data_IF_274764141392
#
_entry.id   IF_274764141392
#
_cell.length_a   1.000
_cell.length_b   1.000
_cell.length_c   1.000
_cell.angle_alpha   90.00
_cell.angle_beta   90.00
_cell.angle_gamma   90.00
#
_symmetry.space_group_name_H-M   'P 1'
#
loop_
_entity.id
_entity.type
_entity.pdbx_description
1 polymer ?
#
# COMPACT_ATOMS: atom_id res chain seq x y z
N UNK A 1 -15.52 -22.93 -5.73
CA UNK A 1 -14.58 -21.66 -5.82
C UNK A 1 -14.79 -21.16 -7.05
N UNK A 2 -15.13 -19.99 -7.30
CA UNK A 2 -15.13 -19.26 -8.30
C UNK A 2 -14.73 -18.46 -9.59
N UNK A 3 -14.67 -18.62 -10.54
CA UNK A 3 -13.38 -18.30 -11.40
C UNK A 3 -13.46 -16.60 -11.11
N UNK A 4 -14.55 -15.67 -10.97
CA UNK A 4 -14.45 -14.15 -10.57
C UNK A 4 -13.72 -13.66 -9.51
N UNK A 5 -13.73 -14.60 -8.64
CA UNK A 5 -13.03 -14.46 -7.65
C UNK A 5 -11.59 -14.84 -7.82
N UNK A 6 -10.95 -15.45 -8.59
CA UNK A 6 -9.91 -15.66 -9.42
C UNK A 6 -9.31 -14.44 -10.22
N UNK A 7 -10.04 -14.05 -11.12
CA UNK A 7 -10.02 -13.28 -11.48
C UNK A 7 -9.87 -11.86 -10.85
N UNK A 8 -10.47 -11.60 -9.82
CA UNK A 8 -10.16 -10.20 -9.30
C UNK A 8 -9.14 -10.86 -8.04
N UNK A 9 -8.28 -11.72 -8.11
CA UNK A 9 -7.25 -12.04 -7.17
C UNK A 9 -6.09 -12.04 -7.53
N UNK A 10 -6.27 -12.01 -9.41
CA UNK A 10 -4.93 -12.06 -10.46
C UNK A 10 -5.05 -10.42 -10.95
N UNK A 11 -5.77 -9.59 -11.29
CA UNK A 11 -6.02 -8.48 -11.10
C UNK A 11 -5.21 -7.32 -9.96
N UNK A 12 -5.76 -8.22 -9.14
CA UNK A 12 -5.27 -7.09 -7.51
C UNK A 12 -3.37 -7.98 -7.57
N UNK A 13 -3.09 -8.93 -8.03
CA UNK A 13 -1.63 -9.22 -8.00
C UNK A 13 -1.02 -8.48 -9.05
N UNK A 14 -1.85 -7.76 -10.60
CA UNK A 14 -1.07 -7.34 -11.48
C UNK A 14 -0.98 -5.79 -10.73
N UNK A 15 -1.83 -5.56 -10.19
CA UNK A 15 -1.87 -3.85 -9.32
C UNK A 15 -1.06 -3.90 -8.24
N UNK A 16 -0.51 -5.11 -7.54
CA UNK A 16 0.34 -4.65 -6.67
C UNK A 16 2.11 -4.79 -6.90
N UNK A 17 1.95 -5.77 -8.29
CA UNK A 17 3.29 -6.26 -8.90
C UNK A 17 3.16 -4.48 -9.79
N UNK A 18 2.60 -3.72 -10.51
CA UNK A 18 2.87 -2.14 -10.53
C UNK A 18 3.24 -1.41 -9.62
N UNK A 19 2.45 -0.89 -8.56
CA UNK A 19 2.60 -0.29 -7.48
C UNK A 19 4.44 -0.72 -7.34
N UNK A 20 4.66 -2.01 -6.62
CA UNK A 20 6.33 -2.19 -6.58
C UNK A 20 7.06 -2.18 -7.54
N UNK A 21 6.73 -1.79 -8.91
CA UNK A 21 8.01 -1.33 -9.92
C UNK A 21 8.22 0.23 -9.96
N UNK A 22 6.77 1.23 -9.31
CA UNK A 22 6.67 2.53 -9.02
C UNK A 22 7.49 2.64 -7.96
N UNK A 23 7.36 2.13 -6.67
CA UNK A 23 8.71 2.24 -5.80
C UNK A 23 9.60 2.31 -6.19
N UNK A 24 10.10 1.21 -6.65
CA UNK A 24 11.27 0.61 -7.23
C UNK A 24 12.16 2.33 -8.13
N UNK A 25 11.59 2.22 -9.00
CA UNK A 25 11.37 3.25 -9.84
C UNK A 25 11.59 5.01 -8.93
N UNK A 26 10.50 5.39 -7.96
CA UNK A 26 11.00 6.69 -7.03
C UNK A 26 12.27 6.49 -6.15
N UNK A 27 12.27 5.03 -5.58
CA UNK A 27 13.36 4.78 -4.70
C UNK A 27 14.64 5.06 -5.71
N UNK A 28 14.85 4.66 -6.61
CA UNK A 28 16.15 5.20 -7.64
C UNK A 28 16.65 6.26 -7.88
N UNK A 29 14.92 7.19 -8.14
CA UNK A 29 15.08 8.58 -8.39
C UNK A 29 15.52 9.20 -7.36
N UNK A 30 14.96 8.66 -6.00
CA UNK A 30 15.61 9.53 -4.64
C UNK A 30 17.23 9.02 -4.50
N UNK A 31 17.50 7.56 -4.83
CA UNK A 31 18.82 7.95 -4.91
C UNK A 31 19.73 8.44 -5.44
N UNK A 32 19.77 8.58 -6.66
CA UNK A 32 20.41 9.06 -7.61
C UNK A 32 20.27 10.85 -7.92
N UNK A 33 19.66 11.73 -6.35
CA UNK A 33 19.67 12.82 -5.91
C UNK A 33 20.99 13.39 -5.33
N UNK A 34 21.33 14.61 -5.47
CA UNK A 34 22.97 14.76 -4.55
C UNK A 34 22.53 16.39 -4.15
N UNK A 35 23.18 16.55 -3.28
CA UNK A 35 23.66 18.05 -2.98
C UNK A 35 23.85 18.75 -3.43
N UNK A 36 24.82 18.91 -4.89
CA UNK A 36 24.78 20.17 -5.55
C UNK A 36 24.13 20.22 -6.70
N UNK A 37 23.40 19.51 -7.01
CA UNK A 37 22.58 18.62 -8.07
C UNK A 37 21.41 19.37 -8.04
N UNK A 38 20.68 19.17 -6.77
CA UNK A 38 19.27 19.92 -6.40
C UNK A 38 18.87 20.39 -5.20
N UNK A 39 18.28 21.25 -4.87
CA UNK A 39 17.84 21.55 -3.75
C UNK A 39 17.26 20.40 -2.97
N UNK A 40 17.30 21.24 -1.57
CA UNK A 40 16.52 20.57 -0.82
C UNK A 40 15.47 20.13 -0.60
N UNK A 41 14.74 21.20 -1.76
CA UNK A 41 13.20 21.68 -1.81
C UNK A 41 12.77 20.49 -2.88
N UNK A 42 13.41 20.13 -3.58
CA UNK A 42 13.44 19.08 -4.77
C UNK A 42 13.82 17.28 -4.20
N UNK A 43 14.66 17.74 -3.46
CA UNK A 43 14.84 15.68 -2.22
C UNK A 43 13.73 15.84 -1.75
N UNK A 44 12.73 16.44 -1.03
CA UNK A 44 11.90 16.65 -0.16
C UNK A 44 11.00 16.54 -0.95
N UNK A 45 10.66 16.81 -2.21
CA UNK A 45 8.97 16.21 -2.69
C UNK A 45 9.66 15.22 -3.65
N UNK A 46 10.88 14.42 -3.84
CA UNK A 46 10.98 12.94 -4.46
C UNK A 46 9.99 12.11 -2.93
N UNK A 47 11.40 12.80 -1.40
CA UNK A 47 10.92 11.85 -0.59
C UNK A 47 9.45 11.71 0.16
N UNK A 48 8.69 12.45 -0.44
CA UNK A 48 7.65 13.02 -0.05
C UNK A 48 6.29 11.54 -1.26
N UNK A 49 6.96 11.88 -2.59
CA UNK A 49 6.44 10.96 -3.84
C UNK A 49 6.61 9.37 -3.65
N UNK A 50 7.86 9.42 -2.82
CA UNK A 50 8.14 7.65 -2.23
C UNK A 50 7.15 7.21 -1.38
N UNK A 51 7.40 7.80 -0.17
CA UNK A 51 6.36 7.50 0.65
C UNK A 51 5.17 7.72 0.39
N UNK A 52 4.65 8.40 -0.52
CA UNK A 52 3.22 7.93 -1.50
C UNK A 52 2.90 6.66 -1.91
N UNK A 53 4.17 5.93 -2.65
CA UNK A 53 4.50 5.21 -3.82
C UNK A 53 4.37 4.00 -2.73
N UNK A 54 5.12 3.96 -1.66
CA UNK A 54 5.17 2.55 -0.66
C UNK A 54 3.26 3.06 0.28
N UNK A 55 3.44 3.53 0.57
CA UNK A 55 1.99 3.31 1.11
C UNK A 55 0.65 2.74 0.01
N UNK A 56 1.21 3.25 -1.68
CA UNK A 56 -0.07 2.64 -2.26
C UNK A 56 0.13 1.09 -2.46
N UNK A 57 1.64 0.98 -2.48
CA UNK A 57 2.06 -0.72 -2.49
C UNK A 57 1.76 -1.73 -1.68
N UNK A 58 1.75 -1.21 0.11
CA UNK A 58 1.00 -1.22 0.93
C UNK A 58 -0.71 -1.73 0.87
N UNK A 59 -1.26 -0.55 0.48
CA UNK A 59 -3.21 -1.11 0.59
C UNK A 59 -2.83 -1.77 -0.71
N UNK A 60 -2.21 -1.91 -1.95
CA UNK A 60 -2.44 -3.14 -3.24
C UNK A 60 -2.12 -4.17 -2.42
N UNK A 61 -1.64 -4.23 -1.77
CA UNK A 61 -1.07 -5.84 -0.76
C UNK A 61 -2.19 -5.89 0.26
N UNK A 62 -2.39 -5.38 0.87
CA UNK A 62 -3.58 -5.35 1.74
C UNK A 62 -5.03 -5.87 0.96
N UNK A 63 -5.07 -5.67 -0.07
CA UNK A 63 -6.53 -5.52 -0.90
C UNK A 63 -5.89 -6.93 -1.32
N UNK A 64 -4.90 -7.04 -2.04
CA UNK A 64 -4.37 -8.62 -2.66
C UNK A 64 -4.92 -9.64 -1.63
N UNK A 65 -3.97 -9.85 -0.45
CA UNK A 65 -4.73 -10.50 0.43
C UNK A 65 -6.37 -10.70 0.98
N UNK A 66 -6.81 -9.92 0.80
CA UNK A 66 -8.52 -9.99 0.89
C UNK A 66 -9.20 -10.34 0.11
N UNK A 67 -8.18 -9.81 -1.37
CA UNK A 67 -9.36 -11.08 -2.76
C UNK A 67 -8.60 -12.52 -2.23
N UNK A 68 -7.32 -12.82 -2.27
CA UNK A 68 -7.00 -14.08 -1.87
C UNK A 68 -7.83 -15.22 -1.07
N UNK A 69 -8.05 -14.37 0.31
CA UNK A 69 -8.75 -14.95 1.44
C UNK A 69 -10.31 -15.32 0.73
N UNK A 70 -10.69 -13.99 0.39
CA UNK A 70 -12.19 -14.35 -0.63
C UNK A 70 -12.10 -15.51 -1.82
N UNK A 71 -11.33 -15.24 -2.25
CA UNK A 71 -10.87 -16.79 -3.97
C UNK A 71 -11.34 -18.51 -2.79
N UNK A 72 -10.50 -18.24 -1.28
CA UNK A 72 -10.02 -19.45 -0.84
C UNK A 72 -8.87 -19.75 -0.87
N UNK A 73 -7.99 -19.08 -0.83
CA UNK A 73 -6.58 -19.43 -1.29
C UNK A 73 -5.35 -18.84 -0.79
N UNK A 74 -5.87 -18.29 0.54
CA UNK A 74 -5.04 -18.47 1.75
C UNK A 74 -6.00 -18.13 2.88
N UNK A 75 -5.61 -18.51 4.36
CA UNK A 75 -6.37 -18.27 5.86
C UNK A 75 -6.74 -16.51 5.78
N UNK A 76 -7.84 -15.89 6.71
CA UNK A 76 -7.93 -14.95 6.69
C UNK A 76 -7.08 -14.18 8.11
N UNK A 77 -6.52 -13.72 8.33
CA UNK A 77 -5.46 -13.05 9.22
C UNK A 77 -6.58 -12.60 10.56
N UNK A 78 -5.87 -12.67 11.40
CA UNK A 78 -6.96 -12.54 12.95
C UNK A 78 -7.78 -10.77 13.10
N UNK A 79 -8.62 -11.15 13.38
CA UNK A 79 -9.60 -9.85 13.09
C UNK A 79 -8.90 -8.15 13.78
N UNK A 80 -7.67 -7.83 14.31
CA UNK A 80 -7.18 -7.05 14.62
C UNK A 80 -6.36 -6.78 13.67
N UNK A 81 -6.05 -7.14 12.72
CA UNK A 81 -4.95 -6.87 11.10
C UNK A 81 -6.44 -5.91 10.15
N UNK A 82 -7.42 -6.01 10.39
CA UNK A 82 -8.57 -5.23 9.45
C UNK A 82 -8.98 -4.03 10.29
N UNK A 83 -8.19 -3.78 11.82
CA UNK A 83 -8.99 -2.79 12.43
C UNK A 83 -8.28 -1.37 11.53
N UNK A 84 -8.62 -0.26 11.48
CA UNK A 84 -7.86 0.94 11.53
C UNK A 84 -7.04 1.83 11.97
N UNK A 85 -6.05 1.75 11.63
CA UNK A 85 -4.89 2.16 12.11
C UNK A 85 -4.06 4.00 11.95
N UNK A 86 -3.81 4.15 12.91
CA UNK A 86 -3.70 5.69 12.52
C UNK A 86 -1.78 5.70 11.77
N UNK A 87 -1.57 5.65 11.05
CA UNK A 87 -0.52 6.15 9.50
C UNK A 87 -0.03 7.50 9.81
N UNK A 88 1.12 8.00 10.71
CA UNK A 88 2.15 8.72 10.61
C UNK A 88 2.95 8.79 9.47
N UNK A 89 2.77 10.11 8.61
CA UNK A 89 3.36 10.33 7.29
C UNK A 89 4.43 11.46 7.58
N UNK A 90 5.70 11.41 7.54
CA UNK A 90 6.48 12.80 7.46
C UNK A 90 6.24 13.35 6.05
N UNK A 91 5.51 14.35 6.40
CA UNK A 91 5.70 15.24 5.00
C UNK A 91 7.03 16.31 5.01
N UNK A 92 7.50 16.57 3.74
CA UNK A 92 9.17 17.46 3.90
C UNK A 92 8.94 18.35 4.42
N UNK A 93 10.02 19.20 5.07
CA UNK A 93 10.39 20.07 6.07
C UNK A 93 9.33 19.95 7.62
N UNK A 94 9.52 19.20 8.05
CA UNK A 94 8.75 18.52 9.80
C UNK A 94 7.69 18.77 9.54
N UNK A 95 7.31 18.75 8.50
CA UNK A 95 5.57 18.36 8.70
C UNK A 95 5.28 16.52 8.69
N UNK A 96 4.00 16.81 9.63
CA UNK A 96 3.80 15.02 10.00
C UNK A 96 2.18 15.16 9.55
N UNK A 97 1.80 14.14 8.86
CA UNK A 97 0.51 14.05 8.33
C UNK A 97 0.17 13.13 8.97
N UNK A 98 -0.90 13.02 10.32
CA UNK A 98 -1.86 12.02 10.36
C UNK A 98 -3.33 10.78 9.59
N UNK A 99 -3.03 10.16 9.31
CA UNK A 99 -4.57 9.65 8.07
C UNK A 99 -4.83 8.15 9.07
N UNK A 100 -6.36 8.09 9.32
CA UNK A 100 -6.82 6.87 9.23
C UNK A 100 -6.99 5.87 8.46
N UNK A 101 -6.25 4.85 8.35
CA UNK A 101 -6.19 3.70 7.07
C UNK A 101 -7.13 2.45 7.06
N UNK A 102 -7.97 1.99 6.96
CA UNK A 102 -8.63 0.24 7.18
C UNK A 102 -8.40 -0.18 6.14
N UNK A 103 -7.46 -1.12 6.20
CA UNK A 103 -6.90 -2.49 5.49
C UNK A 103 -8.22 -3.08 4.71
N UNK A 104 -8.22 -3.75 3.32
CA UNK A 104 -9.21 -4.27 2.88
C UNK A 104 -9.96 -5.53 3.85
N UNK A 105 -11.06 -5.67 4.38
CA UNK A 105 -11.77 -6.49 5.14
C UNK A 105 -12.32 -7.79 3.96
N UNK A 106 -11.84 -9.17 3.97
CA UNK A 106 -12.16 -10.07 3.72
C UNK A 106 -14.15 -10.27 4.12
N UNK A 107 -14.84 -10.51 3.15
CA UNK A 107 -16.13 -10.99 3.28
C UNK A 107 -16.67 -11.67 4.23
N UNK A 108 -15.65 -12.77 4.34
CA UNK A 108 -15.84 -13.53 5.54
C UNK A 108 -15.36 -13.25 7.08
N UNK A 109 -14.13 -12.00 7.19
CA UNK A 109 -14.32 -11.59 8.14
C UNK A 109 -15.34 -10.54 8.73
N UNK A 110 -15.65 -9.71 7.39
CA UNK A 110 -16.83 -8.56 7.48
C UNK A 110 -18.47 -9.14 8.18
N UNK A 111 -18.48 -10.58 7.79
CA UNK A 111 -19.93 -10.99 7.94
C UNK A 111 -19.29 -11.43 9.65
N UNK A 112 -18.65 -11.37 10.77
CA UNK A 112 -18.33 -11.94 11.73
C UNK A 112 -17.96 -10.18 12.65
N UNK A 113 -17.83 -9.45 11.89
CA UNK A 113 -17.77 -7.83 12.87
C UNK A 113 -18.82 -6.96 12.39
N UNK A 114 -19.74 -7.52 12.49
CA UNK A 114 -21.45 -7.46 12.35
C UNK A 114 -22.27 -8.20 13.49
#
# INVERSE_FOLDING_TARGET
>A
MNIEKLQTAQEAMKALISAMKDVEKKSQKLHSMNFNDNSVKQRAAASDRLTDVCFARDRASDYLHACLVNAGLTPAKPAGHYATREIHQSAGFGHSISMKYTPAIPDCVREQMK
#
